data_IF_374256866874
#
_entry.id   IF_374256866874
#
_cell.length_a   1.000
_cell.length_b   1.000
_cell.length_c   1.000
_cell.angle_alpha   90.00
_cell.angle_beta   90.00
_cell.angle_gamma   90.00
#
_symmetry.space_group_name_H-M   'P 1'
#
loop_
_entity.id
_entity.type
_entity.pdbx_description
1 polymer ?
2 polymer ?
3 non-polymer ?
4 non-polymer ?
5 non-polymer ?
6 water ?
#
loop_
_entity_poly.entity_id
_entity_poly.type
_entity_poly.pdbx_seq_one_letter_code
_entity_poly.pdbx_strand_id
2 'polyribonucleotide' 'AGGGGCGUAGUUCAAUUGGUAGAGCACCGGUCUCCAAAACCGGGUGUUGGGAGUUCGAGUCUCUCCGCCCCUGCCA' ?
#
# COMPACT_ATOMS: atom_id res chain seq x y z
N UNK A 7 -11.46 -0.38 -15.16
CA UNK A 7 -10.54 0.40 -14.28
C UNK A 7 -10.32 -0.24 -12.91
N UNK A 8 -9.06 -0.49 -12.56
CA UNK A 8 -8.68 -1.06 -11.28
C UNK A 8 -8.05 0.00 -10.38
N UNK A 9 -8.35 -0.05 -9.09
CA UNK A 9 -7.75 0.82 -8.09
C UNK A 9 -7.29 -0.04 -6.91
N UNK A 10 -5.97 -0.14 -6.72
CA UNK A 10 -5.39 -0.93 -5.62
C UNK A 10 -4.96 -0.01 -4.46
N UNK A 11 -5.24 -0.44 -3.23
CA UNK A 11 -4.75 0.26 -2.04
C UNK A 11 -3.28 -0.13 -1.82
N UNK A 12 -2.42 0.88 -1.69
CA UNK A 12 -0.97 0.66 -1.64
C UNK A 12 -0.51 0.05 -0.32
N UNK A 13 0.63 -0.67 -0.34
CA UNK A 13 1.25 -1.03 0.93
C UNK A 13 1.82 0.21 1.59
N UNK A 14 1.53 0.40 2.88
CA UNK A 14 2.06 1.54 3.64
C UNK A 14 2.43 1.12 5.05
N UNK A 15 3.72 0.85 5.23
CA UNK A 15 4.29 0.43 6.51
C UNK A 15 4.07 1.51 7.59
N UNK A 16 3.53 1.09 8.73
CA UNK A 16 3.20 1.98 9.83
C UNK A 16 1.93 2.80 9.67
N UNK A 17 1.15 2.55 8.61
CA UNK A 17 -0.04 3.35 8.32
C UNK A 17 -1.22 2.46 8.00
N UNK A 18 -1.13 1.71 6.91
CA UNK A 18 -2.22 0.87 6.44
C UNK A 18 -2.07 -0.56 6.97
N UNK A 19 -2.35 -0.71 8.26
CA UNK A 19 -2.42 -2.02 8.90
C UNK A 19 -3.85 -2.57 8.74
N UNK A 20 -4.09 -3.74 9.32
CA UNK A 20 -5.40 -4.41 9.19
C UNK A 20 -6.59 -3.54 9.64
N UNK A 21 -6.40 -2.74 10.70
CA UNK A 21 -7.48 -1.89 11.22
C UNK A 21 -7.87 -0.82 10.20
N UNK A 22 -6.87 -0.15 9.63
CA UNK A 22 -7.12 0.90 8.64
C UNK A 22 -7.62 0.27 7.32
N UNK A 23 -7.08 -0.90 6.96
CA UNK A 23 -7.57 -1.64 5.79
C UNK A 23 -9.04 -2.03 5.96
N UNK A 24 -9.42 -2.42 7.18
CA UNK A 24 -10.82 -2.69 7.51
C UNK A 24 -11.70 -1.44 7.32
N UNK A 25 -11.27 -0.31 7.88
CA UNK A 25 -12.06 0.93 7.84
C UNK A 25 -12.21 1.49 6.42
N UNK A 26 -11.13 1.48 5.67
CA UNK A 26 -11.15 2.00 4.30
C UNK A 26 -11.97 1.12 3.36
N UNK A 27 -11.76 -0.20 3.40
CA UNK A 27 -12.46 -1.11 2.48
C UNK A 27 -13.98 -1.11 2.66
N UNK A 28 -14.45 -0.90 3.89
CA UNK A 28 -15.88 -0.71 4.16
C UNK A 28 -16.48 0.43 3.32
N UNK A 29 -15.77 1.56 3.25
CA UNK A 29 -16.27 2.76 2.57
C UNK A 29 -15.59 3.04 1.20
N UNK A 30 -14.99 2.00 0.60
CA UNK A 30 -14.32 2.13 -0.70
C UNK A 30 -14.63 0.97 -1.60
N UNK A 31 -14.21 1.08 -2.86
CA UNK A 31 -14.22 -0.01 -3.83
C UNK A 31 -12.79 -0.24 -4.32
N UNK A 32 -11.95 -0.72 -3.41
CA UNK A 32 -10.59 -1.12 -3.75
C UNK A 32 -10.63 -2.54 -4.28
N UNK A 33 -9.96 -2.76 -5.41
CA UNK A 33 -9.90 -4.07 -6.02
C UNK A 33 -8.94 -5.00 -5.28
N UNK A 34 -7.96 -4.43 -4.57
CA UNK A 34 -6.96 -5.20 -3.83
C UNK A 34 -6.19 -4.31 -2.85
N UNK A 35 -5.80 -4.89 -1.72
CA UNK A 35 -4.91 -4.24 -0.74
C UNK A 35 -3.60 -5.04 -0.64
N UNK A 36 -2.50 -4.31 -0.48
CA UNK A 36 -1.20 -4.92 -0.18
C UNK A 36 -0.87 -4.67 1.28
N UNK A 37 -0.26 -5.65 1.95
CA UNK A 37 0.08 -5.52 3.36
C UNK A 37 1.34 -4.69 3.53
N UNK A 38 1.60 -4.33 4.78
CA UNK A 38 2.91 -3.81 5.19
C UNK A 38 3.91 -4.94 4.91
N UNK A 39 5.14 -4.60 4.52
CA UNK A 39 6.11 -5.63 4.12
C UNK A 39 6.45 -6.60 5.24
N UNK A 40 6.58 -7.88 4.88
CA UNK A 40 7.12 -8.91 5.76
C UNK A 40 8.60 -8.98 5.42
N UNK A 41 9.46 -8.62 6.37
CA UNK A 41 10.90 -8.55 6.10
C UNK A 41 11.55 -9.92 6.17
N UNK A 42 12.12 -10.37 5.06
CA UNK A 42 12.79 -11.66 4.96
C UNK A 42 14.31 -11.48 4.87
N UNK A 43 15.05 -12.35 5.57
CA UNK A 43 16.52 -12.37 5.48
C UNK A 43 16.96 -13.77 5.02
N UNK A 44 17.22 -14.69 5.95
CA UNK A 44 17.81 -16.00 5.65
C UNK A 44 17.13 -17.10 6.47
N UNK A 45 15.82 -16.99 6.61
CA UNK A 45 15.07 -17.69 7.64
C UNK A 45 13.61 -17.84 7.21
N UNK A 46 13.04 -19.03 7.36
CA UNK A 46 11.60 -19.19 7.22
C UNK A 46 10.94 -18.58 8.45
N UNK A 47 10.24 -17.47 8.26
CA UNK A 47 9.60 -16.77 9.37
C UNK A 47 8.42 -17.58 9.92
N UNK A 48 8.14 -17.46 11.23
CA UNK A 48 7.06 -18.25 11.81
C UNK A 48 5.68 -17.76 11.39
N UNK A 49 4.69 -18.62 11.58
CA UNK A 49 3.31 -18.36 11.18
C UNK A 49 2.75 -17.09 11.82
N UNK A 50 3.04 -16.87 13.10
CA UNK A 50 2.53 -15.71 13.85
C UNK A 50 2.91 -14.35 13.26
N UNK A 51 4.07 -14.25 12.63
CA UNK A 51 4.48 -13.01 11.93
C UNK A 51 3.53 -12.69 10.77
N UNK A 52 3.11 -13.71 10.03
CA UNK A 52 2.19 -13.55 8.91
C UNK A 52 0.78 -13.16 9.40
N UNK A 53 0.32 -13.81 10.46
CA UNK A 53 -0.99 -13.46 11.05
C UNK A 53 -1.01 -12.09 11.72
N UNK A 54 0.13 -11.63 12.22
CA UNK A 54 0.23 -10.31 12.86
C UNK A 54 0.12 -9.20 11.81
N UNK A 55 0.94 -9.33 10.76
CA UNK A 55 0.93 -8.40 9.62
C UNK A 55 -0.35 -8.50 8.80
N UNK A 56 -0.87 -9.72 8.64
CA UNK A 56 -2.07 -9.97 7.82
C UNK A 56 -3.09 -10.85 8.57
N UNK A 57 -3.84 -10.27 9.52
CA UNK A 57 -4.97 -10.95 10.17
C UNK A 57 -6.06 -11.43 9.20
N UNK A 58 -6.15 -10.79 8.04
CA UNK A 58 -7.05 -11.18 6.96
C UNK A 58 -6.83 -12.60 6.45
N UNK A 59 -5.61 -13.13 6.62
CA UNK A 59 -5.30 -14.54 6.29
C UNK A 59 -6.29 -15.54 6.91
N UNK A 60 -6.77 -15.27 8.12
CA UNK A 60 -7.77 -16.12 8.79
C UNK A 60 -9.22 -15.90 8.33
N UNK A 61 -9.45 -14.92 7.46
CA UNK A 61 -10.72 -14.77 6.77
C UNK A 61 -10.52 -14.90 5.26
N UNK A 62 -9.77 -15.93 4.86
CA UNK A 62 -9.51 -16.24 3.45
C UNK A 62 -8.86 -15.10 2.68
N UNK A 63 -7.97 -14.38 3.37
CA UNK A 63 -7.24 -13.22 2.83
C UNK A 63 -8.15 -12.06 2.41
N UNK A 64 -9.19 -11.82 3.20
CA UNK A 64 -10.11 -10.71 2.97
C UNK A 64 -10.27 -9.83 4.19
N UNK A 65 -10.60 -8.56 3.95
CA UNK A 65 -11.02 -7.66 5.01
C UNK A 65 -12.46 -8.05 5.35
N UNK A 66 -13.00 -7.58 6.49
CA UNK A 66 -14.38 -7.96 6.82
C UNK A 66 -15.44 -7.62 5.76
N UNK A 67 -15.22 -6.52 5.02
CA UNK A 67 -16.12 -6.12 3.94
C UNK A 67 -15.97 -6.94 2.64
N UNK A 68 -14.86 -7.67 2.50
CA UNK A 68 -14.69 -8.64 1.41
C UNK A 68 -13.60 -8.34 0.40
N UNK A 69 -12.88 -7.23 0.56
CA UNK A 69 -11.76 -6.88 -0.32
C UNK A 69 -10.58 -7.80 -0.08
N UNK A 70 -10.01 -8.33 -1.16
CA UNK A 70 -8.84 -9.21 -1.07
C UNK A 70 -7.59 -8.46 -0.63
N UNK A 71 -6.69 -9.18 0.04
CA UNK A 71 -5.44 -8.64 0.57
C UNK A 71 -4.29 -9.55 0.14
N UNK A 72 -3.13 -8.96 -0.14
CA UNK A 72 -1.95 -9.70 -0.59
C UNK A 72 -0.72 -9.37 0.27
N UNK A 73 -0.05 -10.42 0.76
CA UNK A 73 1.16 -10.27 1.58
C UNK A 73 2.33 -9.82 0.70
N UNK A 74 3.05 -8.78 1.14
CA UNK A 74 4.27 -8.34 0.47
C UNK A 74 5.49 -8.82 1.24
N UNK A 75 6.49 -9.31 0.52
CA UNK A 75 7.78 -9.66 1.10
C UNK A 75 8.82 -8.62 0.70
N UNK A 76 9.70 -8.29 1.63
CA UNK A 76 10.89 -7.50 1.36
C UNK A 76 12.11 -8.37 1.70
N UNK A 77 12.93 -8.66 0.70
CA UNK A 77 14.10 -9.53 0.88
C UNK A 77 14.94 -9.70 -0.37
N UNK A 78 16.10 -10.33 -0.23
CA UNK A 78 17.05 -10.52 -1.34
C UNK A 78 17.28 -11.99 -1.71
N UNK A 79 17.44 -12.86 -0.71
CA UNK A 79 17.89 -14.24 -0.96
C UNK A 79 16.73 -15.07 -1.56
N UNK A 80 16.92 -15.59 -2.81
CA UNK A 80 15.83 -16.28 -3.52
C UNK A 80 15.18 -17.44 -2.77
N UNK A 81 16.01 -18.30 -2.17
CA UNK A 81 15.55 -19.45 -1.38
C UNK A 81 14.55 -19.07 -0.29
N UNK A 82 14.82 -17.95 0.37
CA UNK A 82 14.05 -17.52 1.54
C UNK A 82 12.88 -16.63 1.17
N UNK A 83 12.97 -15.91 0.05
CA UNK A 83 11.77 -15.31 -0.56
C UNK A 83 10.80 -16.40 -0.99
N UNK A 84 11.32 -17.46 -1.61
CA UNK A 84 10.51 -18.60 -2.06
C UNK A 84 9.77 -19.30 -0.93
N UNK A 85 10.51 -19.66 0.13
CA UNK A 85 9.92 -20.38 1.27
C UNK A 85 8.92 -19.54 2.06
N UNK A 86 9.20 -18.25 2.24
CA UNK A 86 8.25 -17.35 2.88
C UNK A 86 7.06 -16.99 1.97
N UNK A 87 7.25 -17.04 0.65
CA UNK A 87 6.14 -16.89 -0.31
C UNK A 87 5.20 -18.10 -0.24
N UNK A 88 5.76 -19.30 -0.23
CA UNK A 88 4.99 -20.53 -0.08
C UNK A 88 4.16 -20.56 1.21
N UNK A 89 4.78 -20.13 2.32
CA UNK A 89 4.07 -20.04 3.60
C UNK A 89 2.91 -19.03 3.54
N UNK A 90 3.17 -17.85 2.99
CA UNK A 90 2.15 -16.81 2.85
C UNK A 90 0.89 -17.32 2.15
N UNK A 91 1.07 -17.97 1.01
CA UNK A 91 -0.07 -18.48 0.22
C UNK A 91 -0.73 -19.68 0.89
N UNK A 92 0.07 -20.57 1.48
CA UNK A 92 -0.46 -21.69 2.27
C UNK A 92 -1.35 -21.25 3.42
N UNK A 93 -1.02 -20.11 4.02
CA UNK A 93 -1.85 -19.52 5.08
C UNK A 93 -3.09 -18.79 4.56
N UNK A 94 -3.15 -18.52 3.25
CA UNK A 94 -4.35 -17.94 2.62
C UNK A 94 -4.15 -16.76 1.67
N UNK A 95 -2.97 -16.13 1.68
CA UNK A 95 -2.73 -14.91 0.89
C UNK A 95 -3.04 -15.11 -0.58
N UNK A 96 -3.77 -14.16 -1.17
CA UNK A 96 -4.11 -14.23 -2.59
C UNK A 96 -2.92 -13.72 -3.40
N UNK A 97 -1.99 -14.62 -3.64
CA UNK A 97 -0.72 -14.28 -4.25
C UNK A 97 0.25 -13.69 -3.25
N UNK A 98 1.35 -13.14 -3.77
CA UNK A 98 2.40 -12.51 -2.96
C UNK A 98 3.08 -11.41 -3.77
N UNK A 99 3.43 -10.30 -3.10
CA UNK A 99 4.10 -9.15 -3.73
C UNK A 99 5.57 -9.14 -3.31
N UNK A 100 6.46 -8.74 -4.22
CA UNK A 100 7.87 -8.50 -3.89
C UNK A 100 8.18 -7.00 -3.84
N UNK A 101 8.75 -6.54 -2.73
CA UNK A 101 9.19 -5.15 -2.58
C UNK A 101 10.55 -4.95 -3.25
N UNK A 102 10.58 -4.05 -4.24
CA UNK A 102 11.83 -3.58 -4.87
C UNK A 102 11.96 -2.04 -4.88
N UNK A 103 11.25 -1.36 -3.98
CA UNK A 103 11.25 0.11 -3.93
C UNK A 103 11.42 0.80 -2.58
N UNK A 104 11.62 0.04 -1.51
CA UNK A 104 11.83 0.61 -0.17
C UNK A 104 13.20 1.31 -0.10
N UNK A 105 13.23 2.61 0.30
CA UNK A 105 14.54 3.22 0.58
C UNK A 105 15.09 2.74 1.93
N UNK A 113 20.13 -5.89 3.05
CA UNK A 113 20.15 -6.18 1.61
C UNK A 113 18.77 -6.49 1.09
N UNK A 114 18.17 -5.52 0.40
CA UNK A 114 16.79 -5.65 -0.12
C UNK A 114 16.13 -4.31 -0.39
N UNK A 115 14.85 -4.36 -0.77
CA UNK A 115 14.08 -3.16 -1.08
C UNK A 115 14.56 -2.52 -2.37
N UNK A 116 14.82 -1.22 -2.33
CA UNK A 116 15.30 -0.49 -3.51
C UNK A 116 16.73 -0.83 -3.94
N UNK A 117 17.53 -1.45 -3.06
CA UNK A 117 18.92 -1.84 -3.41
C UNK A 117 19.00 -2.92 -4.50
N UNK A 118 17.92 -3.68 -4.66
CA UNK A 118 17.78 -4.64 -5.77
C UNK A 118 17.71 -3.96 -7.15
N UNK A 119 17.31 -2.69 -7.18
CA UNK A 119 17.28 -1.90 -8.42
C UNK A 119 18.68 -1.62 -9.00
N UNK A 120 19.73 -1.75 -8.18
CA UNK A 120 21.11 -1.67 -8.66
C UNK A 120 21.56 -2.86 -9.50
N UNK A 121 21.11 -4.07 -9.13
CA UNK A 121 21.39 -5.29 -9.87
C UNK A 121 20.07 -6.02 -10.15
N UNK A 122 19.44 -5.75 -11.32
CA UNK A 122 18.22 -6.43 -11.77
C UNK A 122 18.26 -7.98 -11.79
N UNK A 123 19.46 -8.56 -11.90
CA UNK A 123 19.65 -10.01 -11.74
C UNK A 123 19.03 -10.53 -10.43
N UNK A 124 19.19 -9.77 -9.35
CA UNK A 124 18.62 -10.12 -8.04
C UNK A 124 17.09 -10.14 -8.08
N UNK A 125 16.49 -9.20 -8.81
CA UNK A 125 15.04 -9.13 -8.98
C UNK A 125 14.56 -10.34 -9.79
N UNK A 126 15.21 -10.60 -10.92
CA UNK A 126 14.94 -11.78 -11.73
C UNK A 126 14.99 -13.06 -10.90
N UNK A 127 16.04 -13.21 -10.09
CA UNK A 127 16.30 -14.44 -9.34
C UNK A 127 15.36 -14.61 -8.14
N UNK A 128 15.01 -13.50 -7.48
CA UNK A 128 14.07 -13.53 -6.36
C UNK A 128 12.64 -13.77 -6.79
N UNK A 129 12.20 -13.00 -7.77
CA UNK A 129 10.86 -13.16 -8.34
C UNK A 129 10.65 -14.54 -8.96
N UNK A 130 11.67 -15.06 -9.66
CA UNK A 130 11.55 -16.39 -10.28
C UNK A 130 11.36 -17.50 -9.23
N UNK A 131 12.11 -17.42 -8.13
CA UNK A 131 12.00 -18.39 -7.04
C UNK A 131 10.64 -18.32 -6.35
N UNK A 132 10.12 -17.11 -6.21
CA UNK A 132 8.75 -16.91 -5.71
C UNK A 132 7.69 -17.47 -6.67
N UNK A 133 7.88 -17.27 -7.96
CA UNK A 133 6.94 -17.79 -8.97
C UNK A 133 6.87 -19.32 -8.92
N UNK A 134 8.03 -19.96 -8.84
CA UNK A 134 8.11 -21.42 -8.79
C UNK A 134 7.59 -22.01 -7.48
N UNK A 135 7.61 -21.24 -6.39
CA UNK A 135 7.12 -21.69 -5.09
C UNK A 135 5.60 -21.54 -4.91
N UNK A 136 5.01 -20.55 -5.56
CA UNK A 136 3.59 -20.24 -5.40
C UNK A 136 2.80 -20.95 -6.49
N UNK A 137 1.63 -21.56 -6.13
CA UNK A 137 0.73 -22.18 -7.11
C UNK A 137 0.43 -21.30 -8.32
N UNK A 138 0.51 -21.89 -9.51
CA UNK A 138 0.57 -21.15 -10.78
C UNK A 138 -0.47 -20.04 -10.96
N UNK A 139 -1.70 -20.30 -10.52
CA UNK A 139 -2.81 -19.35 -10.71
C UNK A 139 -2.91 -18.25 -9.66
N UNK A 140 -2.20 -18.36 -8.54
CA UNK A 140 -2.09 -17.24 -7.60
C UNK A 140 -1.06 -16.24 -8.13
N UNK A 141 -1.41 -14.95 -8.18
CA UNK A 141 -0.48 -13.94 -8.73
C UNK A 141 0.80 -13.74 -7.93
N UNK A 142 1.92 -13.60 -8.61
CA UNK A 142 3.17 -13.11 -8.00
C UNK A 142 3.47 -11.75 -8.63
N UNK A 143 3.33 -10.69 -7.84
CA UNK A 143 3.54 -9.33 -8.32
C UNK A 143 4.84 -8.75 -7.76
N UNK A 144 5.36 -7.73 -8.45
CA UNK A 144 6.55 -6.99 -8.02
C UNK A 144 6.23 -5.50 -8.00
N UNK A 145 6.68 -4.81 -6.97
CA UNK A 145 6.50 -3.37 -6.87
C UNK A 145 7.86 -2.71 -6.93
N UNK A 146 8.06 -1.82 -7.91
CA UNK A 146 9.36 -1.20 -8.14
C UNK A 146 9.30 0.31 -8.09
N UNK A 147 10.48 0.90 -7.91
CA UNK A 147 10.73 2.28 -8.26
C UNK A 147 11.44 2.26 -9.63
N UNK A 148 11.58 3.43 -10.24
CA UNK A 148 12.19 3.55 -11.58
C UNK A 148 13.69 3.29 -11.59
N UNK A 149 14.33 3.43 -10.43
CA UNK A 149 15.77 3.19 -10.30
C UNK A 149 16.32 3.66 -8.98
N UNK A 150 17.65 3.58 -8.86
CA UNK A 150 18.33 3.99 -7.64
C UNK A 150 18.48 5.52 -7.60
N UNK A 151 19.36 6.07 -8.43
CA UNK A 151 19.65 7.52 -8.47
C UNK A 151 19.19 8.20 -9.77
N UNK A 152 19.29 7.49 -10.90
CA UNK A 152 18.62 7.89 -12.15
C UNK A 152 17.67 6.78 -12.60
N UNK A 153 16.94 7.05 -13.68
CA UNK A 153 16.01 6.06 -14.26
C UNK A 153 16.54 5.37 -15.50
N UNK A 154 17.86 5.36 -15.69
CA UNK A 154 18.48 4.83 -16.91
C UNK A 154 18.44 3.31 -17.04
N UNK A 155 18.26 2.60 -15.92
CA UNK A 155 18.16 1.13 -15.92
C UNK A 155 16.74 0.65 -15.67
N UNK A 156 15.74 1.47 -15.99
CA UNK A 156 14.33 1.15 -15.69
C UNK A 156 13.79 -0.03 -16.50
N UNK A 157 14.28 -0.20 -17.72
CA UNK A 157 13.84 -1.31 -18.56
C UNK A 157 14.52 -2.63 -18.19
N UNK A 158 15.77 -2.60 -17.75
CA UNK A 158 16.41 -3.79 -17.18
C UNK A 158 15.64 -4.32 -15.95
N UNK A 159 15.11 -3.39 -15.15
CA UNK A 159 14.30 -3.74 -13.98
C UNK A 159 12.98 -4.36 -14.43
N UNK A 160 12.31 -3.72 -15.39
CA UNK A 160 11.04 -4.19 -15.93
C UNK A 160 11.18 -5.56 -16.58
N UNK A 161 12.22 -5.73 -17.40
CA UNK A 161 12.52 -7.01 -18.09
C UNK A 161 12.77 -8.15 -17.13
N UNK A 162 13.47 -7.87 -16.03
CA UNK A 162 13.75 -8.87 -15.00
C UNK A 162 12.47 -9.41 -14.35
N UNK A 163 11.48 -8.53 -14.18
CA UNK A 163 10.18 -8.91 -13.61
C UNK A 163 9.42 -9.82 -14.57
N UNK A 164 9.38 -9.45 -15.85
CA UNK A 164 8.65 -10.24 -16.85
C UNK A 164 9.29 -11.61 -17.08
N UNK A 165 10.59 -11.65 -17.28
CA UNK A 165 11.29 -12.91 -17.57
C UNK A 165 11.41 -13.84 -16.36
N UNK A 166 11.27 -13.30 -15.15
CA UNK A 166 11.07 -14.12 -13.95
C UNK A 166 9.76 -14.91 -13.99
N UNK A 167 8.78 -14.39 -14.73
CA UNK A 167 7.45 -15.00 -14.86
C UNK A 167 6.44 -14.40 -13.90
N UNK A 168 6.67 -13.15 -13.48
CA UNK A 168 5.76 -12.49 -12.55
C UNK A 168 4.44 -12.21 -13.25
N UNK A 169 3.38 -12.11 -12.46
CA UNK A 169 2.04 -11.91 -13.00
C UNK A 169 1.80 -10.46 -13.43
N UNK A 170 2.29 -9.50 -12.63
CA UNK A 170 2.12 -8.07 -12.90
C UNK A 170 3.19 -7.22 -12.19
N UNK A 171 3.33 -5.98 -12.65
CA UNK A 171 4.35 -5.05 -12.15
C UNK A 171 3.69 -3.74 -11.71
N UNK A 172 3.91 -3.33 -10.46
CA UNK A 172 3.52 -2.00 -9.99
C UNK A 172 4.75 -1.12 -10.07
N UNK A 173 4.62 0.02 -10.75
CA UNK A 173 5.71 0.97 -10.92
C UNK A 173 5.35 2.26 -10.20
N UNK A 174 6.08 2.53 -9.13
CA UNK A 174 6.10 3.83 -8.47
C UNK A 174 7.01 4.74 -9.32
N UNK A 175 6.43 5.77 -9.94
CA UNK A 175 7.12 6.57 -10.96
C UNK A 175 8.18 7.56 -10.50
N UNK A 176 9.06 7.12 -9.60
CA UNK A 176 10.20 7.90 -9.13
C UNK A 176 11.35 6.96 -8.82
N UNK A 177 12.55 7.52 -8.74
CA UNK A 177 13.72 6.77 -8.28
C UNK A 177 13.77 6.80 -6.76
N UNK A 178 14.71 6.08 -6.16
CA UNK A 178 14.90 6.10 -4.71
C UNK A 178 15.29 7.49 -4.19
N UNK A 179 16.27 8.12 -4.82
CA UNK A 179 16.71 9.47 -4.43
C UNK A 179 15.62 10.54 -4.49
N UNK A 180 14.69 10.42 -5.44
CA UNK A 180 13.57 11.36 -5.57
C UNK A 180 12.51 11.23 -4.46
N UNK A 181 12.54 10.12 -3.71
CA UNK A 181 11.72 9.95 -2.52
C UNK A 181 10.24 10.16 -2.78
N UNK A 182 9.69 11.21 -2.16
CA UNK A 182 8.27 11.56 -2.29
C UNK A 182 8.05 12.99 -2.80
N UNK A 183 9.05 13.56 -3.48
CA UNK A 183 8.97 14.94 -4.01
C UNK A 183 8.11 14.97 -5.28
N UNK A 184 7.04 15.76 -5.24
CA UNK A 184 6.00 15.76 -6.27
C UNK A 184 6.48 16.14 -7.68
N UNK A 185 7.47 17.02 -7.76
CA UNK A 185 7.99 17.47 -9.05
C UNK A 185 8.58 16.32 -9.91
N UNK A 186 9.12 15.30 -9.26
CA UNK A 186 9.82 14.21 -9.95
C UNK A 186 8.96 13.02 -10.43
N UNK A 187 7.66 13.08 -10.20
CA UNK A 187 6.76 12.00 -10.65
C UNK A 187 6.79 11.88 -12.18
N UNK A 188 6.92 10.64 -12.67
CA UNK A 188 7.19 10.36 -14.08
C UNK A 188 6.22 9.28 -14.60
N UNK A 189 5.00 9.71 -14.87
CA UNK A 189 3.97 8.81 -15.40
C UNK A 189 4.28 8.35 -16.83
N UNK A 190 5.02 9.17 -17.58
CA UNK A 190 5.46 8.82 -18.93
C UNK A 190 6.42 7.62 -18.92
N UNK A 191 7.28 7.55 -17.91
CA UNK A 191 8.21 6.42 -17.74
C UNK A 191 7.45 5.13 -17.50
N UNK A 192 6.34 5.22 -16.76
CA UNK A 192 5.46 4.08 -16.50
C UNK A 192 4.81 3.62 -17.82
N UNK A 193 4.39 4.59 -18.64
CA UNK A 193 3.84 4.29 -19.95
C UNK A 193 4.79 3.53 -20.86
N UNK A 194 6.07 3.91 -20.83
CA UNK A 194 7.08 3.24 -21.64
C UNK A 194 7.34 1.80 -21.16
N UNK A 195 7.27 1.59 -19.85
CA UNK A 195 7.35 0.26 -19.26
C UNK A 195 6.14 -0.57 -19.68
N UNK A 196 4.93 0.00 -19.59
CA UNK A 196 3.70 -0.67 -20.05
C UNK A 196 3.80 -1.12 -21.51
N UNK A 197 4.23 -0.23 -22.38
CA UNK A 197 4.40 -0.54 -23.81
C UNK A 197 5.45 -1.63 -24.08
N UNK A 198 6.47 -1.68 -23.23
CA UNK A 198 7.54 -2.68 -23.35
C UNK A 198 7.12 -4.08 -22.92
N UNK A 199 6.23 -4.17 -21.92
CA UNK A 199 5.92 -5.43 -21.28
C UNK A 199 4.60 -6.05 -21.76
N UNK A 200 4.59 -7.38 -21.79
CA UNK A 200 3.40 -8.18 -22.06
C UNK A 200 2.50 -8.34 -20.83
N UNK A 201 3.10 -8.42 -19.64
CA UNK A 201 2.34 -8.50 -18.38
C UNK A 201 1.73 -7.13 -18.03
N UNK A 202 0.61 -7.10 -17.29
CA UNK A 202 -0.03 -5.82 -16.97
C UNK A 202 0.85 -4.94 -16.10
N UNK A 203 0.75 -3.63 -16.28
CA UNK A 203 1.52 -2.64 -15.50
C UNK A 203 0.55 -1.70 -14.78
N UNK A 204 0.79 -1.51 -13.49
CA UNK A 204 -0.06 -0.71 -12.61
C UNK A 204 0.70 0.55 -12.23
N UNK A 205 0.12 1.71 -12.54
CA UNK A 205 0.76 3.00 -12.29
C UNK A 205 0.59 3.44 -10.84
N UNK A 206 1.58 4.15 -10.31
CA UNK A 206 1.56 4.56 -8.92
C UNK A 206 2.33 5.86 -8.70
N UNK A 207 1.77 6.74 -7.86
CA UNK A 207 2.41 7.99 -7.45
C UNK A 207 1.61 9.22 -7.82
N UNK A 208 1.35 10.07 -6.81
CA UNK A 208 0.75 11.40 -6.98
C UNK A 208 -0.68 11.39 -7.55
N UNK A 209 -1.45 10.36 -7.23
CA UNK A 209 -2.86 10.30 -7.57
C UNK A 209 -3.61 10.75 -6.32
N UNK A 210 -4.17 11.96 -6.37
CA UNK A 210 -4.82 12.59 -5.21
C UNK A 210 -6.32 12.77 -5.34
N UNK A 211 -6.86 12.67 -6.56
CA UNK A 211 -8.29 12.90 -6.83
C UNK A 211 -8.64 12.40 -8.23
N UNK A 212 -9.85 12.69 -8.69
CA UNK A 212 -10.29 12.28 -10.02
C UNK A 212 -9.40 12.83 -11.14
N UNK A 213 -9.10 14.13 -11.08
CA UNK A 213 -8.32 14.81 -12.13
C UNK A 213 -6.93 14.18 -12.31
N UNK A 214 -6.20 14.01 -11.21
CA UNK A 214 -4.85 13.44 -11.27
C UNK A 214 -4.85 11.98 -11.71
N UNK A 215 -5.87 11.22 -11.31
CA UNK A 215 -6.02 9.83 -11.76
C UNK A 215 -6.29 9.76 -13.27
N UNK A 216 -7.11 10.67 -13.79
CA UNK A 216 -7.35 10.77 -15.23
C UNK A 216 -6.09 11.12 -16.03
N UNK A 217 -5.33 12.10 -15.55
CA UNK A 217 -4.07 12.50 -16.21
C UNK A 217 -3.03 11.38 -16.16
N UNK A 218 -2.99 10.64 -15.05
CA UNK A 218 -2.07 9.50 -14.90
C UNK A 218 -2.41 8.36 -15.85
N UNK A 219 -3.69 7.99 -15.90
CA UNK A 219 -4.16 6.95 -16.83
C UNK A 219 -3.98 7.36 -18.28
N UNK A 220 -4.23 8.64 -18.58
CA UNK A 220 -4.04 9.17 -19.93
C UNK A 220 -2.57 9.13 -20.36
N UNK A 221 -1.67 9.56 -19.47
CA UNK A 221 -0.23 9.61 -19.77
C UNK A 221 0.37 8.21 -19.78
N UNK A 222 0.19 7.46 -18.69
CA UNK A 222 0.75 6.11 -18.59
C UNK A 222 0.06 5.06 -19.50
N UNK A 223 -1.19 5.32 -19.89
CA UNK A 223 -1.99 4.34 -20.63
C UNK A 223 -2.46 3.16 -19.78
N UNK A 224 -2.36 3.27 -18.45
CA UNK A 224 -2.67 2.16 -17.54
C UNK A 224 -4.13 2.24 -17.10
N UNK A 225 -4.84 1.12 -17.21
CA UNK A 225 -6.20 1.00 -16.67
C UNK A 225 -6.18 0.73 -15.16
N UNK A 226 -5.09 0.13 -14.65
CA UNK A 226 -4.93 -0.12 -13.22
C UNK A 226 -4.02 0.93 -12.60
N UNK A 227 -4.45 1.47 -11.45
CA UNK A 227 -3.63 2.38 -10.65
C UNK A 227 -3.59 1.92 -9.18
N UNK A 228 -2.55 2.34 -8.47
CA UNK A 228 -2.41 2.11 -7.04
C UNK A 228 -2.28 3.46 -6.35
N UNK A 229 -3.04 3.65 -5.27
CA UNK A 229 -2.99 4.91 -4.51
C UNK A 229 -2.63 4.65 -3.04
N UNK A 230 -1.67 5.43 -2.53
CA UNK A 230 -1.18 5.32 -1.16
C UNK A 230 -1.62 6.49 -0.30
N UNK A 231 -0.78 7.53 -0.24
CA UNK A 231 -1.00 8.66 0.70
C UNK A 231 -2.32 9.40 0.49
N UNK A 232 -2.78 9.50 -0.75
CA UNK A 232 -4.09 10.08 -1.07
C UNK A 232 -5.28 9.36 -0.42
N UNK A 233 -5.14 8.06 -0.21
CA UNK A 233 -6.16 7.24 0.47
C UNK A 233 -6.35 7.61 1.94
N UNK A 234 -5.32 8.22 2.55
CA UNK A 234 -5.41 8.78 3.90
C UNK A 234 -5.90 10.23 3.85
N UNK A 235 -5.39 11.01 2.90
CA UNK A 235 -5.87 12.38 2.64
C UNK A 235 -7.36 12.47 2.36
N UNK A 236 -7.85 11.56 1.51
CA UNK A 236 -9.28 11.46 1.17
C UNK A 236 -9.69 10.01 1.44
N UNK A 237 -10.33 9.75 2.60
CA UNK A 237 -10.71 8.38 3.00
C UNK A 237 -11.55 7.56 2.00
N UNK A 238 -12.28 8.23 1.10
CA UNK A 238 -13.05 7.55 0.05
C UNK A 238 -12.46 7.71 -1.35
N UNK A 239 -11.13 7.81 -1.46
CA UNK A 239 -10.49 8.18 -2.73
C UNK A 239 -10.77 7.25 -3.91
N UNK A 240 -10.95 5.95 -3.66
CA UNK A 240 -11.30 5.01 -4.74
C UNK A 240 -12.61 5.35 -5.42
N UNK A 241 -13.61 5.80 -4.64
CA UNK A 241 -14.90 6.21 -5.19
C UNK A 241 -14.84 7.57 -5.88
N UNK A 242 -13.98 8.44 -5.37
CA UNK A 242 -13.66 9.72 -6.02
C UNK A 242 -13.01 9.46 -7.38
N UNK A 243 -12.09 8.50 -7.42
CA UNK A 243 -11.33 8.17 -8.61
C UNK A 243 -12.15 7.36 -9.64
N UNK A 244 -12.85 6.33 -9.18
CA UNK A 244 -13.64 5.47 -10.07
C UNK A 244 -14.90 6.14 -10.61
N UNK A 245 -15.59 6.88 -9.75
CA UNK A 245 -16.94 7.37 -10.05
C UNK A 245 -17.11 8.89 -10.04
N UNK A 246 -16.01 9.64 -9.86
CA UNK A 246 -16.06 11.11 -9.76
C UNK A 246 -17.03 11.62 -8.68
N UNK A 247 -17.09 10.90 -7.56
CA UNK A 247 -17.91 11.30 -6.41
C UNK A 247 -17.14 12.34 -5.61
N UNK A 248 -17.85 13.15 -4.80
CA UNK A 248 -17.16 14.12 -3.97
C UNK A 248 -16.36 13.44 -2.86
N UNK A 249 -15.36 14.16 -2.33
CA UNK A 249 -14.59 13.68 -1.18
C UNK A 249 -15.52 13.42 0.01
N UNK A 250 -15.13 12.49 0.87
CA UNK A 250 -15.92 12.16 2.06
C UNK A 250 -16.11 13.45 2.85
N UNK A 251 -17.38 13.83 3.12
CA UNK A 251 -17.60 15.01 3.96
C UNK A 251 -16.90 14.90 5.32
N UNK A 252 -16.41 16.03 5.83
CA UNK A 252 -15.67 16.07 7.09
C UNK A 252 -16.36 15.40 8.29
N UNK A 253 -17.70 15.56 8.43
CA UNK A 253 -18.38 14.85 9.52
C UNK A 253 -18.28 13.33 9.44
N UNK A 254 -18.35 12.77 8.23
CA UNK A 254 -18.16 11.33 8.02
C UNK A 254 -16.70 10.90 8.28
N UNK A 255 -15.74 11.80 8.01
CA UNK A 255 -14.33 11.54 8.33
C UNK A 255 -14.13 11.42 9.84
N UNK A 256 -14.73 12.32 10.61
CA UNK A 256 -14.63 12.28 12.07
C UNK A 256 -15.28 10.98 12.60
N UNK A 257 -16.45 10.63 12.08
CA UNK A 257 -17.11 9.37 12.41
C UNK A 257 -16.21 8.15 12.14
N UNK A 258 -15.47 8.19 11.04
CA UNK A 258 -14.51 7.15 10.67
C UNK A 258 -13.38 7.06 11.71
N UNK A 259 -12.89 8.21 12.18
CA UNK A 259 -11.88 8.27 13.24
C UNK A 259 -12.42 7.83 14.59
N UNK A 260 -13.67 8.16 14.89
CA UNK A 260 -14.36 7.63 16.08
C UNK A 260 -14.46 6.11 16.07
N UNK A 261 -14.76 5.55 14.90
CA UNK A 261 -14.78 4.09 14.69
C UNK A 261 -13.39 3.49 14.92
N UNK A 262 -12.35 4.19 14.47
CA UNK A 262 -10.96 3.75 14.64
C UNK A 262 -10.53 3.68 16.11
N UNK A 263 -10.98 4.64 16.92
CA UNK A 263 -10.69 4.62 18.36
C UNK A 263 -11.37 3.45 19.10
N UNK A 264 -12.48 2.94 18.55
CA UNK A 264 -13.15 1.76 19.10
C UNK A 264 -12.56 0.41 18.65
N UNK A 265 -11.72 0.41 17.62
CA UNK A 265 -11.00 -0.82 17.22
C UNK A 265 -9.79 -1.03 18.14
N UNK A 266 -9.49 -2.29 18.43
CA UNK A 266 -8.37 -2.66 19.30
C UNK A 266 -7.27 -3.28 18.49
N UNK A 267 -6.05 -2.81 18.71
CA UNK A 267 -4.87 -3.33 18.03
C UNK A 267 -4.28 -4.46 18.86
N UNK A 268 -4.06 -5.61 18.25
CA UNK A 268 -3.36 -6.71 18.91
C UNK A 268 -1.87 -6.38 18.92
N UNK A 269 -1.22 -6.63 20.05
CA UNK A 269 0.18 -6.23 20.27
C UNK A 269 0.36 -4.77 20.68
N UNK A 270 -0.74 -4.07 21.00
CA UNK A 270 -0.71 -2.66 21.40
C UNK A 270 0.11 -2.50 22.68
N UNK A 271 1.25 -1.82 22.54
CA UNK A 271 2.16 -1.53 23.65
C UNK A 271 1.74 -0.32 24.48
N UNK A 272 0.63 0.33 24.13
CA UNK A 272 0.02 1.35 24.99
C UNK A 272 -0.40 2.63 24.29
N UNK A 273 0.30 3.01 23.22
CA UNK A 273 0.11 4.33 22.58
C UNK A 273 -0.30 4.25 21.10
N UNK A 274 -0.89 3.13 20.67
CA UNK A 274 -1.26 2.93 19.27
C UNK A 274 -2.16 4.06 18.73
N UNK A 275 -3.26 4.35 19.42
CA UNK A 275 -4.18 5.41 18.97
C UNK A 275 -3.62 6.82 19.10
N UNK A 276 -2.74 7.04 20.08
CA UNK A 276 -2.04 8.32 20.19
C UNK A 276 -1.20 8.53 18.91
N UNK A 277 -0.52 7.48 18.47
CA UNK A 277 0.26 7.49 17.23
C UNK A 277 -0.60 7.67 15.97
N UNK A 278 -1.60 6.83 15.81
CA UNK A 278 -2.28 6.67 14.52
C UNK A 278 -3.41 7.65 14.23
N UNK A 279 -4.07 8.17 15.27
CA UNK A 279 -5.04 9.25 15.12
C UNK A 279 -4.31 10.54 14.72
N UNK A 280 -3.19 10.83 15.39
CA UNK A 280 -2.36 11.98 15.06
C UNK A 280 -1.72 11.86 13.68
N UNK A 281 -1.27 10.65 13.33
CA UNK A 281 -0.70 10.39 12.01
C UNK A 281 -1.73 10.56 10.90
N UNK A 282 -2.93 10.00 11.08
CA UNK A 282 -3.98 10.13 10.07
C UNK A 282 -4.42 11.60 9.96
N UNK A 283 -4.63 12.26 11.10
CA UNK A 283 -4.95 13.71 11.10
C UNK A 283 -3.92 14.54 10.34
N UNK A 284 -2.64 14.20 10.46
CA UNK A 284 -1.56 14.82 9.69
C UNK A 284 -1.73 14.70 8.16
N UNK A 285 -2.24 13.57 7.71
CA UNK A 285 -2.61 13.40 6.29
C UNK A 285 -3.85 14.23 5.94
N UNK A 286 -4.90 14.08 6.75
CA UNK A 286 -6.16 14.81 6.55
C UNK A 286 -6.00 16.34 6.57
N UNK A 287 -5.01 16.81 7.33
CA UNK A 287 -4.65 18.24 7.44
C UNK A 287 -4.27 18.90 6.10
N UNK A 288 -3.85 18.09 5.12
CA UNK A 288 -3.47 18.57 3.80
C UNK A 288 -4.64 18.69 2.80
N UNK A 289 -5.80 18.17 3.19
CA UNK A 289 -7.01 18.19 2.35
C UNK A 289 -8.14 19.00 3.00
N UNK A 290 -8.46 18.68 4.25
CA UNK A 290 -9.56 19.30 4.99
C UNK A 290 -9.04 20.39 5.91
N UNK A 291 -9.57 21.61 5.76
CA UNK A 291 -9.23 22.73 6.65
C UNK A 291 -9.57 22.43 8.11
N UNK A 292 -10.66 21.70 8.32
CA UNK A 292 -11.17 21.38 9.66
C UNK A 292 -10.26 20.42 10.45
N UNK A 293 -9.42 19.67 9.74
CA UNK A 293 -8.45 18.76 10.38
C UNK A 293 -7.32 19.47 11.14
N UNK A 294 -7.03 20.72 10.80
CA UNK A 294 -6.03 21.52 11.51
C UNK A 294 -6.46 21.83 12.94
N UNK A 295 -7.71 22.26 13.10
CA UNK A 295 -8.26 22.58 14.42
C UNK A 295 -8.38 21.32 15.30
N UNK A 296 -8.76 20.19 14.70
CA UNK A 296 -8.87 18.91 15.43
C UNK A 296 -7.52 18.34 15.84
N UNK A 297 -6.51 18.48 14.99
CA UNK A 297 -5.15 18.09 15.34
C UNK A 297 -4.63 18.90 16.53
N UNK A 298 -4.90 20.20 16.52
CA UNK A 298 -4.55 21.08 17.64
C UNK A 298 -5.29 20.74 18.93
N UNK A 299 -6.54 20.28 18.81
CA UNK A 299 -7.33 19.85 19.97
C UNK A 299 -6.75 18.61 20.66
N UNK A 300 -6.20 17.69 19.88
CA UNK A 300 -5.62 16.44 20.41
C UNK A 300 -4.07 16.44 20.49
N UNK A 301 -3.43 17.54 20.12
CA UNK A 301 -1.97 17.60 19.95
C UNK A 301 -1.22 17.06 21.16
N UNK A 302 -1.48 17.65 22.33
CA UNK A 302 -0.71 17.38 23.55
C UNK A 302 -1.22 16.19 24.38
N UNK A 303 -2.19 15.44 23.88
CA UNK A 303 -2.69 14.26 24.58
C UNK A 303 -1.68 13.12 24.42
N UNK A 304 -1.24 12.54 25.54
CA UNK A 304 -0.11 11.60 25.57
C UNK A 304 -0.44 10.18 26.06
N UNK A 305 -1.72 9.79 25.98
CA UNK A 305 -2.14 8.42 26.31
C UNK A 305 -3.45 8.04 25.62
N UNK A 306 -3.60 6.74 25.34
CA UNK A 306 -4.70 6.26 24.49
C UNK A 306 -6.10 6.52 25.05
N UNK A 307 -6.31 6.33 26.37
CA UNK A 307 -7.62 6.64 26.95
C UNK A 307 -8.08 8.08 26.67
N UNK A 308 -7.16 9.04 26.83
CA UNK A 308 -7.49 10.46 26.65
C UNK A 308 -7.84 10.81 25.21
N UNK A 309 -7.01 10.39 24.26
CA UNK A 309 -7.26 10.69 22.85
C UNK A 309 -8.53 10.00 22.34
N UNK A 310 -8.76 8.76 22.79
CA UNK A 310 -9.99 8.03 22.47
C UNK A 310 -11.23 8.78 22.96
N UNK A 311 -11.18 9.20 24.23
CA UNK A 311 -12.24 10.01 24.85
C UNK A 311 -12.49 11.32 24.08
N UNK A 312 -11.40 11.99 23.71
CA UNK A 312 -11.46 13.26 22.98
C UNK A 312 -12.17 13.14 21.63
N UNK A 313 -11.77 12.15 20.84
CA UNK A 313 -12.34 11.93 19.51
C UNK A 313 -13.81 11.50 19.60
N UNK A 314 -14.10 10.56 20.50
CA UNK A 314 -15.45 10.01 20.67
C UNK A 314 -16.48 11.02 21.18
N UNK A 315 -16.03 12.03 21.92
CA UNK A 315 -16.92 13.05 22.48
C UNK A 315 -17.48 14.06 21.47
N UNK A 316 -16.91 14.11 20.25
CA UNK A 316 -17.37 15.04 19.21
C UNK A 316 -18.73 14.59 18.67
N UNK A 317 -19.69 15.52 18.63
CA UNK A 317 -21.02 15.27 18.08
C UNK A 317 -20.96 15.55 16.58
N UNK A 318 -20.95 14.49 15.77
CA UNK A 318 -20.94 14.61 14.30
C UNK A 318 -22.15 15.36 13.75
N UNK A 319 -23.27 15.30 14.48
CA UNK A 319 -24.49 16.04 14.11
C UNK A 319 -24.34 17.57 14.14
N UNK A 320 -23.45 18.09 15.00
CA UNK A 320 -23.22 19.54 15.14
C UNK A 320 -22.03 20.10 14.33
N UNK A 321 -21.33 19.24 13.57
CA UNK A 321 -20.14 19.67 12.79
C UNK A 321 -20.55 20.32 11.48
X LIG C 1 5.71 0.61 -0.58
X LIG C 1 5.89 -0.75 -0.40
X LIG C 1 6.06 -1.50 -1.36
X LIG C 1 5.87 -1.28 0.87
X LIG C 1 5.68 -0.58 2.05
X LIG C 1 5.65 -1.19 3.11
X LIG C 1 5.52 0.87 1.86
X LIG C 1 5.36 1.60 2.93
X LIG C 1 5.16 2.97 2.75
X LIG C 1 4.91 3.75 3.87
X LIG C 1 4.68 5.12 3.75
X LIG C 1 4.42 5.93 5.00
X LIG C 1 4.68 5.72 2.48
X LIG C 1 4.51 7.21 2.31
X LIG C 1 4.91 4.93 1.35
X LIG C 1 5.15 3.56 1.47
X LIG C 1 5.34 2.72 0.33
X LIG C 1 5.54 1.37 0.50
X LIG C 1 5.28 3.27 -1.03
X LIG C 1 3.82 3.34 -1.49
X LIG C 1 3.30 2.03 -1.69
X LIG C 1 3.68 4.14 -2.80
X LIG C 1 4.48 3.52 -3.79
X LIG C 1 4.06 5.61 -2.70
X LIG C 1 3.50 6.20 -1.52
X LIG C 1 3.66 6.43 -3.92
X LIG C 1 2.22 6.43 -4.02
X LIG C 1 1.36 7.70 -3.56
X LIG C 1 1.80 8.92 -4.28
X LIG C 1 -0.08 7.33 -3.84
X LIG C 1 1.55 7.82 -2.04
X LIG D 1 2.62 21.38 13.34
X LIG D 1 3.38 21.24 12.08
X LIG D 1 2.18 20.04 13.80
X LIG D 1 3.49 21.99 14.37
X LIG D 1 1.44 22.25 13.12
X LIG E 1 -16.78 18.93 3.12
X LIG E 1 -16.07 17.88 2.35
X LIG E 1 -17.53 18.32 4.24
X LIG E 1 -15.80 19.89 3.66
X LIG E 1 -17.73 19.63 2.22
X LIG F 1 6.51 6.09 9.33
#
# INVERSE_FOLDING_TARGET
GSHMASMRVLLAPMEGVLDSLVRELLTEVNDYDLCITEFVRVVDQLLPVKVFHRICPELQNASRTPSGTLVRVQLLGQFPQWLAENAARAVELGSWGVDLNCGAPSKTVNGSGGGATLLKDPELIYQGAKAMREAVPAHLPVSVKVRLGWDSGEKKFEIADAVQQAGATELVVHGRTKEQGYRAEHIDWQAIGDIRQRLNIPVIANGEIWDWQSAQQCMAISGCDAVMIGRGALNIPNLSRVVKYNEPRMPWPEVVALLQKYTRLEKQGDTGLYHVARIKQWLSYLRKEYDEATELFQHVRVLNNSPDIARAIQAIDIEKL
FMN N1 C2 O2 N3 C4 O4 C4A N5 C5A C6 C7 C7M C8 C8M C9 C9A N10 C10 C1' C2' O2' C3' O3' C4' O4' C5' O5' P O1P O2P O3P
SO4 S O1 O2 O3 O4
SO4 S O1 O2 O3 O4
MG MG
#
